data_IF_216291599311
#
_entry.id   IF_216291599311
#
_cell.length_a   1.000
_cell.length_b   1.000
_cell.length_c   1.000
_cell.angle_alpha   90.00
_cell.angle_beta   90.00
_cell.angle_gamma   90.00
#
_symmetry.space_group_name_H-M   'P 1'
#
loop_
_entity.id
_entity.type
_entity.pdbx_description
1 polymer ?
#
# COMPACT_ATOMS: atom_id res chain seq x y z
N UNK A 1 17.87 15.70 36.92
CA UNK A 1 16.58 16.15 36.19
C UNK A 1 16.58 16.75 34.76
N UNK A 2 16.98 16.08 33.80
CA UNK A 2 17.21 15.81 32.21
C UNK A 2 15.71 16.90 31.89
N UNK A 3 15.54 17.98 31.19
CA UNK A 3 14.32 18.49 31.50
C UNK A 3 14.36 18.34 29.22
N UNK A 4 13.78 16.82 29.41
CA UNK A 4 13.80 16.77 27.72
C UNK A 4 12.20 17.55 27.48
N UNK A 5 12.30 18.65 26.65
CA UNK A 5 11.49 19.34 25.96
C UNK A 5 11.63 18.88 24.35
N UNK A 6 10.58 17.81 24.49
CA UNK A 6 9.79 17.30 23.17
C UNK A 6 9.86 18.59 22.38
N UNK A 7 10.05 19.34 21.51
CA UNK A 7 9.73 20.25 20.74
C UNK A 7 8.55 19.88 19.71
N UNK A 8 7.54 20.32 20.59
CA UNK A 8 6.18 20.23 19.34
C UNK A 8 6.28 21.03 18.42
N UNK A 9 6.87 21.22 17.42
CA UNK A 9 7.20 22.16 16.21
C UNK A 9 5.23 22.38 15.97
N UNK A 10 4.54 23.35 16.50
CA UNK A 10 3.37 23.67 16.21
C UNK A 10 2.93 24.37 14.74
N UNK A 11 3.89 24.36 13.95
CA UNK A 11 3.52 25.17 12.51
C UNK A 11 3.00 24.11 11.86
N UNK A 12 2.06 24.27 11.31
CA UNK A 12 1.12 23.70 10.73
C UNK A 12 1.65 22.52 10.04
N UNK A 13 1.98 20.83 10.49
CA UNK A 13 2.60 20.58 9.12
C UNK A 13 2.26 20.42 7.73
N UNK A 14 1.26 20.64 7.45
CA UNK A 14 0.43 20.49 6.55
C UNK A 14 0.47 21.29 5.49
N UNK A 15 1.55 22.76 5.51
CA UNK A 15 1.92 23.94 4.70
C UNK A 15 2.89 22.91 4.04
N UNK A 16 3.60 21.97 4.73
CA UNK A 16 4.39 21.32 4.20
C UNK A 16 4.37 20.18 2.92
N UNK A 17 2.98 19.95 2.69
CA UNK A 17 2.70 18.67 1.79
C UNK A 17 1.21 19.61 0.98
N UNK A 18 0.64 20.15 1.77
CA UNK A 18 -0.53 21.08 1.04
C UNK A 18 -1.24 20.85 0.09
N UNK A 19 -0.06 21.14 -1.16
CA UNK A 19 0.16 21.11 -2.73
C UNK A 19 0.30 20.48 -3.34
N UNK A 20 -0.01 18.78 -2.72
CA UNK A 20 -0.13 17.83 -3.87
C UNK A 20 -1.35 18.28 -4.99
N UNK A 21 -1.54 18.30 -5.82
CA UNK A 21 -2.51 18.62 -6.59
C UNK A 21 -2.58 16.85 -6.90
N UNK A 22 -3.62 16.16 -7.20
CA UNK A 22 -3.47 14.84 -8.12
C UNK A 22 -2.95 14.93 -9.24
N UNK A 23 -3.05 16.18 -9.73
CA UNK A 23 -2.39 16.62 -11.17
C UNK A 23 -0.94 16.18 -10.89
N UNK A 24 -0.44 16.41 -10.35
CA UNK A 24 1.18 16.64 -10.48
C UNK A 24 1.92 14.88 -9.83
N UNK A 25 0.78 14.33 -9.23
CA UNK A 25 1.39 12.99 -8.97
C UNK A 25 1.56 11.84 -9.77
N UNK A 26 2.62 11.21 -9.92
CA UNK A 26 3.28 10.07 -10.55
C UNK A 26 1.68 9.06 -10.95
N UNK A 27 1.56 8.61 -12.17
CA UNK A 27 0.27 8.16 -12.50
C UNK A 27 0.78 6.46 -12.24
N UNK A 28 1.72 5.90 -11.78
CA UNK A 28 1.70 4.76 -11.10
C UNK A 28 1.41 4.69 -9.76
N UNK A 29 1.26 5.99 -8.96
CA UNK A 29 0.24 6.02 -7.22
C UNK A 29 -0.95 5.30 -7.57
N UNK A 30 -1.09 5.76 -8.74
CA UNK A 30 -2.79 4.93 -8.92
C UNK A 30 -3.29 3.62 -9.43
N UNK A 31 -1.80 2.99 -9.63
CA UNK A 31 -2.12 1.68 -10.38
C UNK A 31 -3.40 0.59 -9.75
N UNK A 32 -3.62 0.79 -8.90
CA UNK A 32 -4.52 0.03 -8.49
C UNK A 32 -4.60 0.14 -6.81
N UNK A 33 -6.42 0.39 -6.43
CA UNK A 33 -6.67 0.92 -5.13
C UNK A 33 -6.29 0.50 -3.95
N UNK A 34 -5.87 1.20 -3.09
CA UNK A 34 -5.19 0.79 -1.37
C UNK A 34 -5.92 1.96 -0.86
N UNK A 35 -6.65 1.36 0.36
CA UNK A 35 -7.16 2.73 1.74
C UNK A 35 -5.71 2.23 2.48
N UNK A 36 -5.80 4.21 2.95
CA UNK A 36 -5.01 4.16 4.16
C UNK A 36 -3.58 4.36 3.55
N UNK A 37 -3.39 4.56 2.27
CA UNK A 37 -2.16 5.09 1.78
C UNK A 37 -1.82 6.44 1.78
N UNK A 38 -0.21 6.47 1.95
CA UNK A 38 0.29 7.60 2.48
C UNK A 38 0.33 8.72 1.36
N UNK A 39 0.25 9.72 1.40
CA UNK A 39 0.55 10.82 -0.04
C UNK A 39 1.83 10.89 -0.47
N UNK A 40 1.96 11.27 -1.61
CA UNK A 40 3.02 11.14 -2.69
C UNK A 40 3.97 12.52 -1.86
N UNK A 41 3.25 13.40 -2.03
CA UNK A 41 3.82 14.75 -1.50
C UNK A 41 4.79 14.43 -0.21
N UNK A 42 3.64 14.11 0.99
CA UNK A 42 4.33 13.69 2.19
C UNK A 42 5.48 12.87 1.72
N UNK A 43 5.55 11.56 1.62
CA UNK A 43 6.42 10.80 1.25
C UNK A 43 8.06 11.59 0.40
N UNK A 44 7.93 12.43 -0.46
CA UNK A 44 8.53 12.92 -1.11
C UNK A 44 9.10 14.12 -0.45
N UNK A 45 8.65 14.80 0.40
CA UNK A 45 9.25 16.08 1.82
C UNK A 45 9.73 15.28 2.20
N UNK A 46 9.42 14.30 2.92
CA UNK A 46 10.27 13.40 4.27
C UNK A 46 11.28 12.81 3.24
N UNK A 47 11.49 11.74 2.34
CA UNK A 47 12.86 11.41 1.49
C UNK A 47 13.52 12.35 1.48
N UNK A 48 13.26 14.06 0.81
CA UNK A 48 14.32 14.84 0.61
C UNK A 48 14.34 15.56 1.90
N UNK A 49 13.73 15.65 2.54
CA UNK A 49 14.33 16.23 4.25
C UNK A 49 15.35 15.24 5.02
N UNK A 50 15.44 14.02 4.94
CA UNK A 50 15.67 13.02 5.74
C UNK A 50 16.69 12.45 5.37
N UNK A 51 17.37 12.67 3.69
CA UNK A 51 18.00 11.66 3.28
C UNK A 51 18.65 12.02 1.90
N UNK A 52 19.84 11.75 1.62
CA UNK A 52 20.51 12.08 0.73
C UNK A 52 20.43 11.64 -0.58
N UNK A 53 20.82 11.78 -1.72
CA UNK A 53 21.16 10.91 -2.95
C UNK A 53 21.83 9.71 -2.87
N UNK A 54 21.48 8.56 -3.50
CA UNK A 54 22.13 7.28 -3.14
C UNK A 54 22.63 6.66 -1.90
N UNK A 55 21.20 7.02 -1.00
CA UNK A 55 21.03 6.64 0.50
C UNK A 55 20.18 5.37 -0.02
N UNK A 56 20.15 4.43 1.19
CA UNK A 56 19.32 3.25 1.61
C UNK A 56 18.50 3.39 2.25
N UNK A 57 17.25 3.62 1.92
CA UNK A 57 15.13 3.52 2.58
C UNK A 57 15.41 2.22 2.81
N UNK A 58 14.81 1.67 4.06
CA UNK A 58 13.92 0.82 4.62
C UNK A 58 12.35 0.69 4.55
N UNK A 59 11.22 0.84 4.13
CA UNK A 59 10.12 0.81 4.43
C UNK A 59 9.44 -0.92 4.60
N UNK A 60 9.60 -0.86 6.20
CA UNK A 60 9.05 -2.73 6.48
C UNK A 60 7.89 -2.27 6.37
N UNK A 61 6.87 -1.14 6.78
CA UNK A 61 5.36 -1.58 6.12
C UNK A 61 4.91 -0.81 4.61
N UNK A 62 5.39 -1.46 3.69
CA UNK A 62 5.59 -0.85 2.68
C UNK A 62 4.03 -0.23 1.86
N UNK A 63 2.84 -1.11 2.41
CA UNK A 63 1.39 -0.93 2.01
C UNK A 63 1.75 -0.76 0.26
N UNK A 64 1.02 0.09 0.16
CA UNK A 64 0.92 0.54 -1.34
C UNK A 64 2.20 0.73 -2.22
N UNK A 65 3.34 1.21 -1.44
CA UNK A 65 4.60 1.60 -2.16
C UNK A 65 5.13 2.74 -2.55
N UNK A 66 3.83 3.63 -1.94
CA UNK A 66 4.11 4.92 -1.91
C UNK A 66 5.75 5.25 -1.88
N UNK A 67 5.98 5.22 -0.56
CA UNK A 67 7.83 5.71 -0.26
C UNK A 67 9.08 4.70 -1.36
N UNK A 68 8.17 3.53 -1.71
CA UNK A 68 8.85 3.15 -2.25
C UNK A 68 9.43 3.91 -3.66
N UNK A 69 8.19 4.05 -4.24
CA UNK A 69 8.26 4.91 -5.88
C UNK A 69 8.97 6.27 -5.40
N UNK A 70 8.40 7.24 -4.71
CA UNK A 70 9.41 8.48 -4.61
C UNK A 70 10.52 8.07 -3.96
N UNK A 71 11.26 7.16 -3.61
CA UNK A 71 12.50 7.05 -3.31
C UNK A 71 13.31 6.95 -4.66
N UNK A 72 12.72 5.82 -5.39
CA UNK A 72 13.24 6.02 -6.64
C UNK A 72 13.45 7.34 -7.56
N UNK A 73 11.94 7.69 -7.52
CA UNK A 73 12.18 9.36 -7.88
C UNK A 73 13.05 10.16 -7.67
N UNK A 74 13.35 9.82 -5.96
CA UNK A 74 14.29 10.98 -6.06
C UNK A 74 15.76 10.20 -5.80
N UNK A 75 16.13 9.20 -6.53
CA UNK A 75 17.32 9.00 -6.94
C UNK A 75 17.70 7.82 -5.27
N UNK A 76 16.55 7.22 -4.59
CA UNK A 76 17.55 6.52 -3.17
C UNK A 76 17.59 5.32 -3.46
N UNK A 77 18.51 4.43 -3.30
CA UNK A 77 18.26 2.95 -3.26
C UNK A 77 16.96 2.41 -1.95
N UNK A 78 15.71 1.76 -2.61
CA UNK A 78 14.82 1.32 -1.46
C UNK A 78 15.35 -0.36 -1.04
N UNK A 79 15.27 -0.68 0.20
CA UNK A 79 14.35 -2.16 0.35
C UNK A 79 13.12 -2.25 1.52
N UNK A 80 12.45 -2.66 1.22
CA UNK A 80 10.87 -2.57 1.43
C UNK A 80 10.09 -4.30 1.84
N UNK A 81 9.43 -4.40 2.52
CA UNK A 81 8.61 -5.36 3.16
C UNK A 81 7.21 -5.19 3.51
N UNK A 82 6.23 -6.09 3.10
CA UNK A 82 5.08 -6.55 4.19
C UNK A 82 4.65 -7.50 4.16
N UNK A 83 4.02 -8.18 5.50
CA UNK A 83 3.39 -9.14 5.45
C UNK A 83 2.33 -9.40 4.42
N UNK A 84 1.46 -8.20 3.75
CA UNK A 84 0.02 -8.45 2.95
C UNK A 84 0.74 -8.55 1.60
N UNK A 85 0.39 -9.78 0.90
CA UNK A 85 0.79 -10.26 -0.28
C UNK A 85 0.26 -9.02 -1.38
N UNK A 86 -0.93 -8.78 -1.60
CA UNK A 86 -1.35 -7.59 -2.08
C UNK A 86 -0.71 -6.15 -1.88
N UNK A 87 0.24 -6.26 -0.68
CA UNK A 87 1.00 -4.58 -0.79
C UNK A 87 2.16 -4.80 -1.88
N UNK A 88 2.68 -6.14 -1.44
CA UNK A 88 4.16 -6.41 -1.89
C UNK A 88 3.87 -6.66 -3.77
N UNK A 89 2.92 -7.22 -4.01
CA UNK A 89 2.39 -7.01 -5.35
C UNK A 89 2.31 -5.54 -6.05
N UNK A 90 1.26 -4.82 -5.32
CA UNK A 90 1.61 -3.12 -5.91
C UNK A 90 2.77 -2.65 -6.03
N UNK A 91 3.71 -2.98 -4.47
CA UNK A 91 5.09 -2.19 -4.42
C UNK A 91 5.98 -2.96 -5.52
N UNK A 92 6.06 -4.11 -6.00
CA UNK A 92 6.73 -4.61 -7.17
C UNK A 92 6.39 -4.27 -8.13
N UNK A 93 5.07 -4.37 -8.51
CA UNK A 93 4.55 -3.31 -9.87
C UNK A 93 4.94 -1.73 -10.08
N UNK A 94 4.90 -1.52 -9.18
CA UNK A 94 5.29 0.29 -9.23
C UNK A 94 7.16 0.15 -9.45
N UNK A 95 8.24 -0.58 -8.69
CA UNK A 95 9.10 -0.83 -8.82
C UNK A 95 10.00 -1.10 -10.06
N UNK A 96 9.20 -2.19 -10.54
CA UNK A 96 9.58 -3.35 -11.97
C UNK A 96 8.71 -3.19 -13.16
N UNK A 97 7.72 -1.88 -13.22
CA UNK A 97 7.21 -1.11 -14.09
C UNK A 97 8.02 -1.44 -15.87
N UNK A 98 7.87 -1.75 -16.89
CA UNK A 98 8.30 -1.65 -17.98
C UNK A 98 8.62 -0.14 -18.36
N UNK A 99 9.48 0.39 -18.70
CA UNK A 99 10.00 1.48 -18.84
C UNK A 99 9.18 2.40 -19.45
N UNK A 100 8.80 1.90 -20.77
CA UNK A 100 7.87 2.22 -22.01
C UNK A 100 6.40 1.71 -21.84
N UNK A 101 5.58 2.87 -22.33
CA UNK A 101 3.93 2.36 -22.78
C UNK A 101 4.03 1.68 -23.91
N UNK A 102 5.54 1.57 -24.71
CA UNK A 102 4.73 0.57 -25.70
C UNK A 102 5.28 -0.66 -25.12
N UNK A 103 6.56 -0.91 -24.47
CA UNK A 103 6.64 -1.71 -23.45
C UNK A 103 5.87 -2.69 -23.50
N UNK A 104 5.51 -1.69 -22.32
CA UNK A 104 4.11 -2.63 -21.20
C UNK A 104 2.50 -2.76 -22.30
N UNK A 105 2.64 -2.32 -23.76
CA UNK A 105 1.55 -2.64 -24.38
C UNK A 105 1.70 -4.16 -25.28
N UNK A 106 3.03 -4.47 -25.48
CA UNK A 106 3.74 -5.49 -26.10
C UNK A 106 3.43 -6.63 -25.55
N UNK A 107 4.00 -6.57 -23.64
CA UNK A 107 3.79 -7.45 -23.31
C UNK A 107 1.97 -8.10 -22.84
N UNK A 108 1.52 -6.69 -22.94
CA UNK A 108 -0.25 -7.06 -22.46
C UNK A 108 -0.49 -8.07 -23.89
N UNK A 109 -0.56 -7.19 -25.10
CA UNK A 109 -1.08 -8.22 -26.10
C UNK A 109 -0.64 -9.98 -25.83
N UNK A 110 0.74 -10.04 -25.68
CA UNK A 110 1.27 -10.78 -25.94
C UNK A 110 0.23 -11.98 -24.77
N UNK A 111 0.19 -11.56 -23.49
CA UNK A 111 -0.31 -12.56 -22.25
C UNK A 111 -1.83 -12.43 -22.66
N UNK A 112 -2.81 -11.72 -23.08
CA UNK A 112 -3.77 -11.45 -23.36
C UNK A 112 -4.24 -12.55 -24.83
N UNK A 113 -3.17 -12.92 -25.54
CA UNK A 113 -3.18 -13.87 -26.88
C UNK A 113 -2.98 -15.47 -25.98
N UNK A 114 -2.11 -14.96 -24.98
CA UNK A 114 -1.93 -16.37 -24.30
C UNK A 114 -3.19 -16.78 -23.60
N UNK A 115 -3.75 -15.69 -23.05
CA UNK A 115 -4.97 -15.91 -22.24
C UNK A 115 -6.07 -16.30 -22.89
N UNK A 116 -6.09 -16.03 -24.28
CA UNK A 116 -7.54 -16.51 -24.64
C UNK A 116 -7.52 -17.98 -25.60
N UNK A 117 -5.92 -18.36 -25.65
CA UNK A 117 -5.48 -19.75 -25.80
C UNK A 117 -6.39 -20.93 -24.74
N UNK A 118 -5.61 -20.23 -23.68
CA UNK A 118 -5.78 -20.90 -22.38
C UNK A 118 -7.32 -20.80 -21.97
N UNK A 119 -8.17 -20.13 -22.14
CA UNK A 119 -9.42 -19.46 -21.84
C UNK A 119 -10.34 -21.01 -21.71
N UNK A 120 -10.30 -22.09 -22.90
CA UNK A 120 -10.67 -23.23 -22.59
C UNK A 120 -10.94 -23.74 -21.15
N UNK A 121 -10.04 -24.12 -21.12
CA UNK A 121 -9.01 -24.89 -20.08
C UNK A 121 -9.13 -24.19 -18.53
N UNK A 122 -9.90 -22.71 -18.37
CA UNK A 122 -10.06 -22.30 -16.71
C UNK A 122 -11.38 -22.99 -16.31
N UNK A 123 -10.99 -23.68 -15.16
CA UNK A 123 -12.18 -24.44 -14.67
C UNK A 123 -12.92 -23.25 -13.65
N UNK A 124 -14.57 -23.73 -13.52
CA UNK A 124 -15.24 -22.74 -12.91
C UNK A 124 -15.72 -23.35 -11.49
N UNK A 125 -15.81 -24.88 -11.30
CA UNK A 125 -16.17 -25.36 -10.59
C UNK A 125 -15.13 -24.63 -9.02
N UNK A 126 -14.43 -24.96 -9.20
CA UNK A 126 -13.56 -24.69 -7.48
C UNK A 126 -13.55 -22.61 -7.46
N UNK A 127 -14.06 -22.07 -8.49
CA UNK A 127 -14.25 -20.85 -7.83
C UNK A 127 -15.72 -20.52 -6.82
N UNK A 128 -15.00 -19.53 -5.64
CA UNK A 128 -16.57 -20.26 -4.70
C UNK A 128 -17.54 -18.95 -5.40
N UNK A 129 -18.66 -19.31 -4.46
CA UNK A 129 -19.57 -18.80 -5.12
C UNK A 129 -19.65 -17.01 -4.99
N UNK A 130 -19.24 -16.34 -3.73
CA UNK A 130 -19.10 -14.96 -3.24
C UNK A 130 -18.61 -14.47 -4.61
N UNK A 131 -17.43 -14.95 -5.16
CA UNK A 131 -16.22 -14.35 -6.39
C UNK A 131 -17.14 -14.17 -7.49
N UNK A 132 -17.99 -15.30 -8.44
CA UNK A 132 -18.60 -15.54 -9.10
C UNK A 132 -19.78 -14.58 -8.85
N UNK A 133 -20.58 -14.13 -7.80
CA UNK A 133 -21.33 -12.96 -7.74
C UNK A 133 -21.03 -11.63 -8.51
N UNK A 134 -19.33 -11.12 -8.26
CA UNK A 134 -19.05 -10.60 -9.02
C UNK A 134 -19.05 -9.67 -10.29
N UNK A 135 -19.02 -10.92 -11.20
CA UNK A 135 -18.90 -10.94 -12.25
C UNK A 135 -19.41 -11.76 -13.22
N UNK A 136 -19.84 -10.81 -14.51
CA UNK A 136 -20.80 -12.03 -15.45
C UNK A 136 -19.62 -13.33 -15.74
N UNK A 137 -19.99 -14.30 -15.89
CA UNK A 137 -19.26 -15.41 -16.35
C UNK A 137 -18.68 -15.61 -16.97
N UNK A 138 -19.04 -14.68 -18.11
CA UNK A 138 -17.65 -14.88 -19.41
C UNK A 138 -16.49 -13.59 -19.11
N UNK A 139 -16.93 -12.94 -18.31
CA UNK A 139 -15.85 -11.96 -17.63
C UNK A 139 -14.70 -12.69 -16.74
N UNK A 140 -15.33 -13.59 -15.77
CA UNK A 140 -14.47 -13.93 -14.56
C UNK A 140 -13.76 -15.32 -15.64
N UNK A 141 -14.18 -15.71 -16.55
CA UNK A 141 -13.50 -16.57 -17.19
C UNK A 141 -12.46 -15.73 -17.83
N UNK A 142 -12.71 -14.60 -18.42
CA UNK A 142 -11.18 -14.33 -18.84
C UNK A 142 -10.18 -13.82 -17.88
N UNK A 143 -10.70 -13.03 -17.22
CA UNK A 143 -9.94 -12.77 -15.98
C UNK A 143 -8.86 -13.96 -15.22
N UNK A 144 -9.82 -15.08 -15.08
CA UNK A 144 -8.77 -15.85 -14.63
C UNK A 144 -7.47 -16.66 -15.41
N UNK A 145 -8.11 -16.60 -16.67
CA UNK A 145 -7.22 -16.97 -17.91
C UNK A 145 -5.90 -16.48 -18.04
N UNK A 146 -6.38 -15.02 -17.72
CA UNK A 146 -5.29 -14.11 -17.81
C UNK A 146 -4.93 -14.21 -16.69
N UNK A 147 -5.17 -14.01 -15.41
CA UNK A 147 -4.13 -14.23 -13.83
C UNK A 147 -3.52 -15.33 -13.86
N UNK A 148 -4.09 -16.25 -14.65
CA UNK A 148 -3.35 -17.87 -14.64
C UNK A 148 -2.02 -17.79 -15.38
N UNK A 149 -2.00 -16.66 -16.61
CA UNK A 149 -0.51 -16.83 -17.48
C UNK A 149 0.08 -15.15 -16.86
N UNK A 150 -0.38 -14.29 -16.11
CA UNK A 150 0.36 -13.55 -15.13
C UNK A 150 1.24 -14.02 -14.19
N UNK A 151 0.18 -14.90 -13.27
CA UNK A 151 1.14 -15.66 -12.47
C UNK A 151 2.58 -16.66 -12.34
N UNK A 152 1.85 -17.24 -13.55
CA UNK A 152 3.21 -18.02 -14.33
C UNK A 152 4.46 -17.53 -14.74
N UNK A 153 4.08 -16.18 -15.37
CA UNK A 153 5.22 -15.31 -15.70
C UNK A 153 5.31 -14.15 -14.71
N UNK A 154 5.31 -14.53 -13.39
CA UNK A 154 5.48 -13.06 -12.42
C UNK A 154 5.55 -12.00 -12.67
N UNK A 155 4.60 -11.22 -13.49
CA UNK A 155 4.01 -10.34 -14.44
C UNK A 155 3.57 -9.16 -12.94
N UNK A 156 4.55 -8.59 -11.89
CA UNK A 156 3.74 -8.16 -11.33
C UNK A 156 3.36 -6.75 -11.42
N UNK A 157 3.76 -6.20 -12.81
CA UNK A 157 2.77 -4.77 -12.96
C UNK A 157 1.57 -5.22 -13.65
N UNK A 158 1.71 -6.02 -14.66
CA UNK A 158 0.25 -6.64 -15.17
C UNK A 158 -0.84 -7.25 -14.48
N UNK A 159 -0.39 -7.78 -13.25
CA UNK A 159 -0.73 -8.47 -12.33
C UNK A 159 -1.67 -7.47 -11.64
N UNK A 160 -0.95 -6.27 -11.49
CA UNK A 160 -1.35 -4.83 -10.73
C UNK A 160 -2.19 -4.01 -11.54
N UNK A 161 -2.24 -4.32 -12.76
CA UNK A 161 -2.96 -3.05 -13.55
C UNK A 161 -4.82 -3.91 -13.61
N UNK A 162 -4.01 -5.39 -13.97
CA UNK A 162 -5.66 -6.42 -13.76
C UNK A 162 -6.20 -6.22 -12.62
N UNK A 163 -5.80 -6.11 -11.43
CA UNK A 163 -6.54 -6.08 -9.98
C UNK A 163 -6.87 -4.75 -9.68
N UNK A 164 -6.20 -4.15 -10.44
CA UNK A 164 -6.60 -2.25 -10.39
C UNK A 164 -7.99 -2.32 -11.20
N UNK A 165 -8.48 -2.77 -11.99
CA UNK A 165 -10.25 -2.96 -12.85
C UNK A 165 -10.61 -4.15 -12.26
N UNK A 166 -10.29 -4.89 -11.53
CA UNK A 166 -11.62 -5.63 -11.29
C UNK A 166 -12.74 -5.32 -10.74
N UNK A 167 -12.39 -4.34 -9.63
CA UNK A 167 -13.76 -4.01 -8.86
C UNK A 167 -13.81 -2.79 -8.46
N UNK A 168 -15.03 -2.03 -8.73
CA UNK A 168 -15.03 -0.28 -8.20
C UNK A 168 -16.61 -0.09 -8.44
N UNK A 169 -17.31 0.82 -8.06
CA UNK A 169 -18.68 1.32 -8.46
C UNK A 169 -18.67 1.84 -9.29
N UNK A 170 -17.27 2.25 -10.36
CA UNK A 170 -17.39 3.23 -11.75
C UNK A 170 -17.88 2.22 -13.12
N UNK A 171 -18.20 2.50 -14.05
CA UNK A 171 -18.83 1.58 -14.90
C UNK A 171 -17.46 1.11 -15.86
N UNK A 172 -16.30 1.63 -15.69
CA UNK A 172 -15.01 1.42 -16.33
C UNK A 172 -14.31 0.05 -16.02
N UNK A 173 -14.81 -0.69 -14.64
CA UNK A 173 -14.32 -1.90 -13.91
C UNK A 173 -15.25 -3.23 -14.11
N UNK A 174 -14.67 -4.41 -14.42
CA UNK A 174 -14.73 -5.86 -15.10
C UNK A 174 -15.99 -6.11 -13.96
N UNK A 175 -15.94 -5.60 -12.75
CA UNK A 175 -17.15 -6.12 -11.79
C UNK A 175 -18.94 -5.27 -11.95
N UNK A 176 -19.25 -6.11 -11.50
CA UNK A 176 -20.78 -5.34 -11.51
C UNK A 176 -20.78 -3.88 -10.64
N UNK A 177 -21.40 -3.18 -10.85
CA UNK A 177 -21.29 -1.97 -9.72
C UNK A 177 -21.45 -2.36 -8.37
N UNK A 178 -21.08 -2.06 -7.29
CA UNK A 178 -21.46 -2.92 -5.99
C UNK A 178 -20.67 -2.36 -5.00
N UNK A 179 -20.86 -2.02 -3.68
CA UNK A 179 -20.00 -1.56 -2.63
C UNK A 179 -18.88 -2.22 -2.45
N UNK A 180 -18.26 -1.88 -1.93
CA UNK A 180 -16.57 -2.50 -1.46
C UNK A 180 -16.63 -3.14 -0.62
N UNK A 181 -18.11 -3.54 0.14
CA UNK A 181 -17.70 -4.35 0.69
C UNK A 181 -18.29 -5.68 1.03
N UNK A 182 -19.17 -6.22 0.21
CA UNK A 182 -20.32 -7.01 0.40
C UNK A 182 -20.80 -7.29 -1.35
N UNK A 183 -20.65 -8.46 -1.90
CA UNK A 183 -21.33 -8.33 -3.21
C UNK A 183 -22.78 -8.83 -2.94
N UNK A 184 -23.42 -9.18 -1.43
CA UNK A 184 -24.76 -9.62 -1.72
C UNK A 184 -25.74 -8.04 -1.30
N UNK A 185 -25.15 -7.30 -0.74
CA UNK A 185 -25.81 -5.88 -0.52
C UNK A 185 -25.62 -5.34 -2.22
N UNK A 186 -25.65 -5.87 -3.05
CA UNK A 186 -25.52 -5.14 -4.18
C UNK A 186 -27.24 -5.71 -5.06
N UNK A 187 -27.20 -7.40 -5.03
CA UNK A 187 -28.76 -7.72 -4.87
C UNK A 187 -30.06 -7.13 -4.22
N UNK A 188 -29.69 -6.92 -3.19
CA UNK A 188 -30.93 -5.74 -2.75
C UNK A 188 -30.74 -4.19 -3.22
N UNK A 189 -29.59 -3.81 -3.48
CA UNK A 189 -29.77 -2.52 -4.17
C UNK A 189 -29.68 -1.94 -5.79
N UNK A 190 -29.22 -2.85 -6.46
CA UNK A 190 -29.40 -3.41 -7.66
C UNK A 190 -30.18 -4.44 -8.00
N UNK A 191 -31.42 -5.01 -7.77
CA UNK A 191 -31.92 -6.54 -8.36
C UNK A 191 -31.67 -6.54 -10.41
N UNK A 192 -31.48 -7.53 -10.55
CA UNK A 192 -30.94 -8.05 -11.67
C UNK A 192 -31.82 -7.90 -12.90
N UNK A 193 -33.09 -8.03 -12.42
CA UNK A 193 -34.40 -7.56 -13.06
C UNK A 193 -34.51 -6.42 -13.94
N UNK A 194 -34.02 -5.37 -12.42
CA UNK A 194 -34.18 -4.05 -13.04
C UNK A 194 -33.18 -3.37 -13.79
N UNK A 195 -31.86 -3.59 -13.10
CA UNK A 195 -30.88 -3.05 -13.08
C UNK A 195 -29.86 -3.93 -14.22
N UNK A 196 -30.80 -4.59 -15.63
CA UNK A 196 -30.07 -5.36 -16.27
C UNK A 196 -28.70 -4.77 -17.11
N UNK A 197 -28.18 -3.62 -17.12
CA UNK A 197 -27.03 -3.19 -17.37
C UNK A 197 -26.02 -3.51 -16.66
N UNK A 198 -26.56 -3.17 -15.87
CA UNK A 198 -25.28 -3.31 -14.79
C UNK A 198 -24.19 -4.99 -14.86
N UNK A 199 -25.50 -6.00 -15.45
CA UNK A 199 -24.78 -7.21 -15.47
C UNK A 199 -24.82 -7.75 -17.12
N UNK A 200 -24.34 -6.76 -17.50
CA UNK A 200 -23.72 -7.14 -18.86
C UNK A 200 -22.27 -7.85 -18.93
N UNK A 201 -22.03 -8.66 -19.74
CA UNK A 201 -20.57 -8.70 -20.13
C UNK A 201 -19.57 -7.81 -20.44
N UNK A 202 -18.08 -7.72 -19.67
CA UNK A 202 -17.28 -7.16 -20.25
C UNK A 202 -15.91 -7.57 -20.07
N UNK A 203 -15.49 -7.44 -21.49
CA UNK A 203 -14.54 -7.94 -22.01
C UNK A 203 -13.23 -7.38 -21.33
N UNK A 204 -12.27 -8.14 -20.94
CA UNK A 204 -11.12 -7.59 -19.88
C UNK A 204 -10.04 -7.01 -21.10
N UNK A 205 -9.42 -7.73 -22.22
CA UNK A 205 -8.59 -6.46 -23.01
C UNK A 205 -8.54 -5.66 -23.32
N UNK A 206 -9.73 -4.57 -23.37
CA UNK A 206 -9.90 -2.91 -23.84
C UNK A 206 -10.01 -2.34 -22.47
N UNK A 207 -10.40 -2.75 -21.31
CA UNK A 207 -10.42 -2.42 -20.22
C UNK A 207 -8.73 -2.73 -19.82
N UNK A 208 -7.93 -3.55 -19.89
CA UNK A 208 -6.70 -3.82 -19.28
C UNK A 208 -5.95 -2.77 -19.96
N UNK A 209 -5.84 -2.61 -21.61
CA UNK A 209 -5.49 -1.75 -22.22
C UNK A 209 -5.33 -0.28 -21.70
N UNK A 210 -6.88 0.27 -21.92
CA UNK A 210 -7.06 1.42 -21.38
C UNK A 210 -6.59 1.71 -20.07
N UNK A 211 -6.44 0.54 -18.99
CA UNK A 211 -5.69 1.03 -18.01
C UNK A 211 -4.43 1.16 -18.12
N UNK A 212 -3.79 0.54 -18.27
CA UNK A 212 -2.45 0.28 -18.79
C UNK A 212 -2.04 1.85 -19.20
N UNK A 213 -2.42 2.14 -20.41
CA UNK A 213 -2.47 3.80 -21.21
C UNK A 213 -3.07 4.87 -19.87
N UNK A 214 -3.69 4.41 -18.82
CA UNK A 214 -3.90 5.39 -18.00
C UNK A 214 -2.41 5.68 -17.07
N UNK A 215 -2.03 4.56 -16.62
CA UNK A 215 -1.01 4.19 -15.92
C UNK A 215 0.69 5.01 -16.23
N UNK A 216 0.37 5.46 -17.71
CA UNK A 216 1.31 5.65 -17.86
C UNK A 216 1.10 7.14 -18.83
N UNK A 217 0.15 7.95 -18.25
CA UNK A 217 0.35 9.26 -18.58
C UNK A 217 1.15 10.30 -18.19
N UNK A 218 1.78 9.94 -16.79
CA UNK A 218 2.67 10.32 -15.96
C UNK A 218 3.91 9.65 -15.39
N UNK A 219 4.75 9.12 -15.98
CA UNK A 219 5.05 8.04 -16.05
C UNK A 219 6.34 9.01 -14.91
N UNK A 220 7.41 8.19 -13.96
CA UNK A 220 7.99 8.80 -12.97
C UNK A 220 9.60 8.20 -13.81
N UNK A 221 10.76 9.62 -13.96
CA UNK A 221 11.88 8.54 -14.48
C UNK A 221 12.03 7.72 -13.39
N UNK A 222 12.33 6.26 -13.87
CA UNK A 222 13.05 5.69 -12.98
C UNK A 222 14.12 5.43 -13.36
N UNK A 223 15.19 5.47 -12.14
CA UNK A 223 16.88 5.20 -12.40
C UNK A 223 16.86 3.88 -12.34
N UNK A 224 17.80 2.99 -13.46
CA UNK A 224 18.25 1.89 -13.95
C UNK A 224 18.95 1.35 -12.66
N UNK A 225 19.62 1.32 -11.92
CA UNK A 225 20.69 1.12 -11.30
C UNK A 225 20.24 1.38 -9.68
N UNK A 226 19.21 1.54 -9.22
CA UNK A 226 18.86 1.67 -7.67
C UNK A 226 18.14 0.28 -7.29
N UNK A 227 19.05 0.09 -6.46
CA UNK A 227 18.76 -1.67 -5.81
C UNK A 227 17.53 -1.70 -5.31
N UNK A 228 16.49 -2.27 -5.96
CA UNK A 228 15.04 -2.29 -5.57
C UNK A 228 14.64 -3.83 -5.35
N UNK A 229 14.04 -3.76 -4.14
CA UNK A 229 13.47 -4.96 -3.53
C UNK A 229 12.25 -5.16 -2.52
N UNK A 230 11.25 -5.37 -2.53
CA UNK A 230 9.84 -5.66 -1.95
C UNK A 230 9.72 -7.20 -1.86
N UNK A 231 10.05 -7.69 -0.33
CA UNK A 231 9.73 -9.15 -0.18
C UNK A 231 8.41 -8.81 0.64
N UNK A 232 7.79 -10.57 1.13
CA UNK A 232 6.39 -10.53 1.90
C UNK A 232 7.25 -11.19 2.98
N UNK A 233 7.77 -10.38 3.87
CA UNK A 233 8.04 -10.69 4.85
C UNK A 233 7.84 -9.52 6.43
N UNK A 234 7.37 -10.21 7.50
CA UNK A 234 6.76 -9.30 8.84
C UNK A 234 8.48 -8.74 9.27
N UNK A 235 8.48 -7.97 9.60
CA UNK A 235 9.31 -6.85 10.59
C UNK A 235 10.21 -7.27 11.70
N UNK A 236 9.20 -8.23 12.33
CA UNK A 236 10.48 -8.80 13.44
C UNK A 236 11.13 -10.16 12.86
N UNK A 237 10.73 -10.48 11.44
CA UNK A 237 11.51 -11.90 10.12
C UNK A 237 12.34 -11.27 9.62
N UNK A 238 12.43 -9.83 9.70
CA UNK A 238 13.35 -9.33 8.43
C UNK A 238 14.89 -9.18 8.77
N UNK A 239 15.90 -9.79 7.82
CA UNK A 239 16.87 -10.42 8.22
C UNK A 239 17.84 -9.26 7.00
N UNK A 240 18.27 -8.22 7.64
CA UNK A 240 19.41 -7.32 6.91
C UNK A 240 20.61 -7.20 7.59
N UNK A 241 21.61 -6.62 7.14
CA UNK A 241 23.07 -6.54 7.50
C UNK A 241 22.95 -5.38 8.69
N UNK A 242 23.60 -5.76 10.24
CA UNK A 242 23.82 -4.36 10.59
C UNK A 242 24.20 -3.23 9.96
N UNK A 243 23.84 -2.33 10.33
CA UNK A 243 24.63 -0.82 10.27
C UNK A 243 24.43 -0.58 8.46
N UNK A 244 23.85 -1.02 7.84
CA UNK A 244 23.34 -1.02 6.33
C UNK A 244 22.09 -0.25 5.91
N UNK A 245 21.58 0.28 6.55
CA UNK A 245 20.46 1.30 6.13
C UNK A 245 20.78 2.70 6.56
N UNK A 246 20.47 3.72 5.89
CA UNK A 246 20.34 5.26 6.05
C UNK A 246 19.47 5.71 6.47
N UNK A 247 18.51 5.67 6.15
CA UNK A 247 16.94 5.68 6.62
C UNK A 247 16.02 4.66 7.04
N UNK A 248 15.32 5.29 7.71
CA UNK A 248 13.89 4.12 8.24
C UNK A 248 12.36 5.21 7.91
N UNK A 249 12.06 4.73 6.65
CA UNK A 249 11.00 5.82 6.52
C UNK A 249 9.91 4.81 6.41
N UNK A 250 8.43 5.10 7.08
CA UNK A 250 7.33 3.86 7.37
C UNK A 250 6.14 4.22 7.93
N UNK A 251 5.15 3.97 7.80
CA UNK A 251 3.78 3.75 8.56
C UNK A 251 3.20 2.62 8.90
N UNK A 252 3.65 2.11 10.21
CA UNK A 252 3.35 0.85 10.74
C UNK A 252 1.88 1.11 10.51
N UNK A 253 0.97 -0.62 10.30
CA UNK A 253 -0.46 -0.23 10.43
C UNK A 253 -0.99 0.38 12.22
N UNK A 254 -2.20 0.93 11.55
CA UNK A 254 -2.67 1.79 12.70
C UNK A 254 -3.30 0.63 12.90
N UNK A 255 -3.41 0.97 14.82
CA UNK A 255 -4.48 -0.33 15.51
C UNK A 255 -5.93 0.50 15.76
N UNK A 256 -6.91 -0.48 15.47
CA UNK A 256 -8.18 0.24 15.48
C UNK A 256 -8.13 0.92 14.15
N UNK A 257 -8.14 0.53 12.88
CA UNK A 257 -8.30 1.66 11.72
C UNK A 257 -8.71 0.93 10.73
N UNK A 258 -8.03 0.12 10.21
CA UNK A 258 -8.29 -0.50 8.85
C UNK A 258 -7.87 -2.19 9.30
N UNK A 259 -8.68 -2.99 8.19
CA UNK A 259 -8.41 -3.92 7.71
C UNK A 259 -8.49 -4.50 6.38
N UNK A 260 -7.10 -4.08 6.57
CA UNK A 260 -5.84 -4.17 4.69
C UNK A 260 -6.68 -5.18 3.91
N UNK A 261 -6.68 -6.62 4.87
CA UNK A 261 -7.07 -7.95 4.57
C UNK A 261 -8.67 -7.73 3.97
N UNK A 262 -9.29 -7.96 4.40
CA UNK A 262 -10.57 -7.73 3.86
C UNK A 262 -10.96 -6.91 3.17
N UNK A 263 -10.68 -5.83 3.49
CA UNK A 263 -11.06 -4.61 2.38
C UNK A 263 -10.52 -5.08 1.22
N UNK A 264 -9.15 -6.04 0.85
CA UNK A 264 -8.84 -6.37 -0.21
C UNK A 264 -9.10 -7.46 -0.79
N UNK A 265 -9.90 -8.43 -0.46
CA UNK A 265 -10.29 -10.11 0.03
C UNK A 265 -10.13 -10.23 -1.67
N UNK A 266 -10.80 -9.87 -2.52
CA UNK A 266 -11.22 -10.27 -3.58
C UNK A 266 -9.73 -10.43 -4.34
N UNK A 267 -9.11 -9.18 -4.50
CA UNK A 267 -7.51 -9.36 -5.00
C UNK A 267 -6.71 -10.04 -4.33
N UNK A 268 -7.02 -10.48 -2.93
CA UNK A 268 -6.05 -11.51 -2.65
C UNK A 268 -6.43 -12.94 -2.67
N UNK A 269 -7.58 -13.00 -3.33
CA UNK A 269 -8.37 -14.52 -3.56
C UNK A 269 -7.83 -14.63 -4.42
N UNK A 270 -7.50 -13.73 -5.99
CA UNK A 270 -7.24 -13.81 -6.93
C UNK A 270 -5.03 -14.04 -7.20
N UNK A 271 -4.78 -13.63 -5.81
CA UNK A 271 -3.46 -13.78 -5.43
C UNK A 271 -3.31 -15.18 -5.21
N UNK A 272 -4.20 -15.72 -5.10
CA UNK A 272 -3.98 -17.32 -4.41
C UNK A 272 -3.94 -16.99 -2.85
N UNK A 273 -4.47 -15.53 -2.06
CA UNK A 273 -4.55 -16.03 -0.59
C UNK A 273 -5.79 -16.02 0.01
N UNK A 274 -6.98 -16.44 -0.71
CA UNK A 274 -8.04 -17.17 -0.14
C UNK A 274 -8.36 -17.00 1.21
N UNK A 275 -7.67 -17.45 1.97
CA UNK A 275 -7.64 -17.28 3.80
C UNK A 275 -7.50 -15.75 4.09
N UNK A 276 -7.19 -14.81 4.01
CA UNK A 276 -6.55 -13.49 3.88
C UNK A 276 -6.65 -13.66 5.09
N UNK A 277 -7.49 -13.80 6.16
CA UNK A 277 -7.32 -13.46 7.39
C UNK A 277 -6.17 -14.23 8.32
N UNK A 278 -5.45 -15.27 7.43
CA UNK A 278 -4.06 -15.58 7.66
C UNK A 278 -3.12 -14.12 7.50
N UNK A 279 -3.20 -13.08 6.79
CA UNK A 279 -2.24 -12.79 6.18
C UNK A 279 -1.91 -11.04 6.44
N UNK A 280 -2.71 -10.69 7.32
CA UNK A 280 -3.08 -9.07 7.60
C UNK A 280 -4.40 -9.19 8.63
N UNK A 281 -4.02 -9.37 9.55
CA UNK A 281 -4.97 -9.16 10.98
C UNK A 281 -5.04 -8.22 10.99
N UNK A 282 -6.20 -6.84 11.98
CA UNK A 282 -6.01 -6.28 12.33
C UNK A 282 -5.71 -5.96 13.55
N UNK A 283 -4.70 -5.14 13.63
CA UNK A 283 -4.47 -4.48 15.60
C UNK A 283 -4.49 -4.40 16.40
N UNK A 284 -6.05 -4.76 17.13
CA UNK A 284 -7.01 -4.22 17.86
C UNK A 284 -6.53 -4.58 19.13
N UNK A 285 -5.64 -4.79 19.65
CA UNK A 285 -4.65 -4.92 20.93
C UNK A 285 -4.14 -4.23 21.26
N UNK A 286 -3.48 -3.32 22.01
CA UNK A 286 -2.84 -2.37 22.36
C UNK A 286 -1.64 -3.22 22.33
N UNK A 287 -1.46 -4.14 22.93
CA UNK A 287 -0.04 -5.04 23.83
C UNK A 287 0.61 -5.35 22.80
N UNK A 288 -0.08 -6.11 21.51
CA UNK A 288 -0.07 -6.84 20.36
C UNK A 288 0.44 -5.37 19.75
N UNK A 289 0.64 -4.35 19.65
CA UNK A 289 1.10 -3.31 18.99
C UNK A 289 2.21 -2.58 19.19
N UNK A 290 2.29 -2.72 20.88
CA UNK A 290 2.98 -2.19 21.33
C UNK A 290 4.50 -3.08 21.30
N UNK A 291 3.84 -4.71 21.11
CA UNK A 291 4.85 -5.95 21.16
C UNK A 291 5.69 -5.80 19.51
N UNK A 292 4.90 -5.44 18.32
CA UNK A 292 5.16 -4.98 17.30
C UNK A 292 6.41 -4.25 17.10
N UNK A 293 5.97 -3.12 17.69
CA UNK A 293 6.65 -1.75 17.86
C UNK A 293 7.94 -1.79 18.53
N UNK A 294 8.11 -2.83 19.33
CA UNK A 294 9.17 -2.92 20.26
C UNK A 294 10.37 -4.08 19.50
N UNK A 295 9.60 -5.15 19.01
CA UNK A 295 10.46 -5.73 18.04
C UNK A 295 10.68 -5.36 16.71
N UNK A 296 10.32 -4.49 16.07
CA UNK A 296 10.45 -3.38 14.94
C UNK A 296 11.88 -2.54 15.31
N UNK A 297 11.36 -1.80 16.41
CA UNK A 297 12.26 -0.74 16.89
C UNK A 297 13.60 -1.42 17.13
N UNK A 298 14.04 -2.55 17.64
CA UNK A 298 14.78 -3.43 18.16
C UNK A 298 15.65 -3.66 16.64
N UNK A 299 14.85 -3.97 16.11
CA UNK A 299 15.43 -4.48 14.54
C UNK A 299 16.08 -3.27 13.58
N UNK A 300 15.43 -1.83 13.90
CA UNK A 300 15.42 -0.89 13.26
C UNK A 300 16.89 -0.21 14.20
N UNK A 301 17.47 -0.53 15.31
CA UNK A 301 18.05 -0.04 15.89
C UNK A 301 19.15 -0.93 15.23
N UNK A 302 19.19 -1.90 15.14
CA UNK A 302 20.29 -3.19 14.22
C UNK A 302 20.43 -2.61 13.26
N UNK A 303 19.59 -2.55 12.04
CA UNK A 303 20.11 -2.27 10.85
C UNK A 303 20.51 -0.97 10.29
N UNK A 304 20.32 0.35 11.25
CA UNK A 304 20.63 1.68 10.80
C UNK A 304 21.49 1.81 10.71
N UNK A 305 22.53 2.90 10.48
CA UNK A 305 23.63 3.54 10.35
C UNK A 305 24.38 4.17 12.08
N UNK A 306 25.04 4.34 11.68
CA UNK A 306 25.20 5.19 13.77
C UNK A 306 24.57 6.91 12.77
N UNK A 307 24.13 7.27 13.52
CA UNK A 307 23.16 8.85 13.33
C UNK A 307 22.57 8.58 11.98
N UNK A 308 21.92 7.28 11.92
CA UNK A 308 20.82 7.13 11.28
C UNK A 308 19.64 7.26 11.73
N UNK A 309 18.30 7.40 10.75
CA UNK A 309 17.26 8.98 11.18
C UNK A 309 16.01 6.89 10.94
N UNK A 310 15.32 7.28 11.45
CA UNK A 310 13.69 6.29 11.67
C UNK A 310 12.79 7.79 11.73
N UNK A 311 11.82 7.63 11.00
CA UNK A 311 10.93 8.31 10.31
C UNK A 311 9.52 7.61 10.25
N UNK A 312 9.03 7.56 11.23
CA UNK A 312 7.55 6.74 11.71
C UNK A 312 6.41 8.28 11.24
N UNK A 313 5.42 7.79 10.23
CA UNK A 313 4.08 8.27 10.43
C UNK A 313 3.07 7.47 10.80
N UNK A 314 2.63 7.87 11.90
CA UNK A 314 1.73 7.28 12.88
C UNK A 314 0.27 7.78 13.40
N UNK A 315 -0.74 7.01 12.60
CA UNK A 315 -1.81 8.18 13.04
C UNK A 315 -2.77 7.60 14.78
N UNK A 316 -3.62 8.47 15.09
CA UNK A 316 -4.35 8.42 16.32
C UNK A 316 -5.21 7.84 16.04
N UNK A 317 -5.45 6.77 17.39
CA UNK A 317 -6.20 5.93 17.94
C UNK A 317 -7.37 6.33 18.70
N UNK A 318 -8.71 6.70 18.49
CA UNK A 318 -9.96 6.70 19.28
C UNK A 318 -10.47 5.67 20.35
N UNK A 319 -10.03 5.11 21.16
CA UNK A 319 -10.58 4.35 21.99
C UNK A 319 -12.22 4.35 22.71
N UNK A 320 -13.32 4.33 22.74
CA UNK A 320 -14.05 4.92 22.96
C UNK A 320 -14.56 6.86 23.02
N UNK A 321 -14.40 7.38 24.13
CA UNK A 321 -14.20 8.72 24.07
C UNK A 321 -13.23 9.54 24.20
N UNK A 322 -11.91 8.55 24.15
CA UNK A 322 -10.68 9.16 24.30
C UNK A 322 -9.78 9.25 23.24
N UNK A 323 -9.27 9.58 23.39
CA UNK A 323 -7.59 9.54 21.85
C UNK A 323 -6.56 9.67 22.97
N UNK A 324 -6.03 8.40 22.37
CA UNK A 324 -4.98 7.73 22.54
C UNK A 324 -3.52 7.72 21.25
N UNK A 325 -2.58 9.10 22.32
CA UNK A 325 -1.30 9.70 21.44
C UNK A 325 -0.61 8.06 21.56
N UNK A 326 -0.76 7.02 20.20
CA UNK A 326 -0.18 5.94 19.90
C UNK A 326 1.39 6.43 19.48
N UNK A 327 1.64 7.68 18.90
CA UNK A 327 3.55 8.36 18.48
C UNK A 327 3.87 8.54 20.05
N UNK A 328 3.42 8.69 20.64
CA UNK A 328 3.70 9.27 22.69
C UNK A 328 4.66 7.73 22.87
N UNK A 329 3.54 6.66 22.86
CA UNK A 329 4.32 5.40 23.10
C UNK A 329 5.19 4.75 22.71
N UNK A 330 5.16 5.16 21.27
CA UNK A 330 6.43 4.56 20.20
C UNK A 330 7.77 5.25 20.72
N UNK A 331 7.75 6.69 20.81
CA UNK A 331 8.68 7.56 21.61
C UNK A 331 9.04 6.55 22.65
N UNK A 332 8.29 6.89 23.72
CA UNK A 332 8.74 5.95 24.84
C UNK A 332 9.72 4.73 24.89
N UNK A 333 8.57 3.81 24.05
CA UNK A 333 9.45 2.62 23.75
C UNK A 333 10.97 2.73 22.92
N UNK A 334 10.96 3.63 22.04
CA UNK A 334 12.25 3.93 21.28
C UNK A 334 13.50 4.61 22.55
N UNK A 335 13.04 5.11 23.16
CA UNK A 335 14.02 6.49 23.49
C UNK A 335 14.12 5.87 25.19
N UNK A 336 12.97 5.15 26.20
CA UNK A 336 13.08 5.01 27.42
C UNK A 336 13.00 3.27 27.71
N UNK A 337 12.77 2.63 27.01
CA UNK A 337 12.68 1.10 26.86
C UNK A 337 14.40 0.32 26.53
N UNK A 338 13.93 0.76 25.09
CA UNK A 338 15.23 0.37 24.02
C UNK A 338 16.41 1.25 24.13
N UNK A 339 16.22 2.52 24.65
CA UNK A 339 17.30 2.91 24.68
C UNK A 339 18.52 3.25 23.68
N UNK A 340 17.95 2.95 22.86
CA UNK A 340 19.22 3.28 21.19
C UNK A 340 18.72 3.96 20.60
N UNK A 341 17.69 5.20 20.76
CA UNK A 341 17.19 6.46 20.13
C UNK A 341 17.65 7.74 20.52
N UNK A 342 17.44 8.89 19.83
CA UNK A 342 17.08 9.90 20.47
C UNK A 342 15.47 10.36 19.82
N UNK A 343 14.67 10.88 19.99
CA UNK A 343 13.43 11.90 19.50
C UNK A 343 14.10 13.22 19.07
N UNK A 344 14.56 13.13 18.41
CA UNK A 344 14.65 14.99 17.76
C UNK A 344 13.28 15.59 17.42
N UNK A 345 12.45 15.57 16.64
CA UNK A 345 11.15 16.01 16.34
C UNK A 345 9.92 14.94 16.65
N UNK A 346 8.76 15.68 16.78
CA UNK A 346 7.83 15.17 16.42
C UNK A 346 6.80 15.92 16.16
N UNK A 347 6.14 16.29 14.63
CA UNK A 347 5.47 16.69 13.81
C UNK A 347 3.99 16.16 14.21
N UNK A 348 2.84 17.05 14.08
CA UNK A 348 1.56 17.04 14.09
C UNK A 348 1.11 17.19 12.65
N UNK A 349 0.30 16.49 12.10
CA UNK A 349 -0.67 16.82 10.81
C UNK A 349 -2.06 16.54 11.17
N UNK A 350 -2.53 17.03 10.50
CA UNK A 350 -4.29 16.75 10.78
C UNK A 350 -5.00 16.35 9.36
N UNK A 351 -5.32 15.13 9.27
CA UNK A 351 -5.86 14.61 8.31
C UNK A 351 -7.62 15.21 8.35
N UNK A 352 -7.82 15.92 7.13
CA UNK A 352 -8.96 16.96 6.50
C UNK A 352 -9.95 15.76 6.31
N UNK A 353 -11.58 16.01 6.33
CA UNK A 353 -12.45 15.12 6.71
C UNK A 353 -12.15 14.75 4.91
N UNK A 354 -12.24 15.32 3.61
CA UNK A 354 -12.10 14.91 2.69
C UNK A 354 -11.37 13.36 2.07
N UNK A 355 -9.78 13.38 3.14
CA UNK A 355 -9.27 12.39 3.34
C UNK A 355 -9.20 11.03 3.92
N UNK A 356 -10.52 11.14 4.50
CA UNK A 356 -10.66 10.06 5.69
C UNK A 356 -11.15 8.58 4.89
N UNK A 357 -10.81 7.86 5.11
CA UNK A 357 -11.07 6.44 4.33
C UNK A 357 -12.55 6.18 4.97
N UNK A 358 -13.07 6.39 6.04
CA UNK A 358 -14.43 5.89 6.78
C UNK A 358 -14.72 8.12 7.45
N UNK A 359 -15.41 8.32 7.11
CA UNK A 359 -15.97 9.95 7.22
C UNK A 359 -16.79 9.65 8.53
N UNK A 360 -17.08 9.13 8.94
CA UNK A 360 -18.52 9.09 10.33
C UNK A 360 -17.34 8.17 11.31
N UNK A 361 -16.84 8.76 11.96
CA UNK A 361 -17.05 8.72 13.74
C UNK A 361 -15.47 7.95 13.83
N UNK A 362 -15.34 6.91 13.22
CA UNK A 362 -13.99 6.01 13.39
C UNK A 362 -12.56 6.18 13.38
N UNK A 363 -12.19 7.35 11.57
CA UNK A 363 -10.78 7.50 11.36
C UNK A 363 -10.02 8.04 12.40
N UNK A 364 -8.52 8.00 12.11
CA UNK A 364 -7.54 8.94 12.38
C UNK A 364 -8.17 10.05 12.16
N UNK A 365 -7.89 11.03 12.84
CA UNK A 365 -8.38 12.83 12.61
C UNK A 365 -6.68 13.50 12.99
N UNK A 366 -6.09 13.14 13.28
CA UNK A 366 -4.71 13.27 13.23
C UNK A 366 -3.53 12.22 13.25
N UNK A 367 -2.12 12.34 12.48
CA UNK A 367 -0.63 11.71 12.34
C UNK A 367 0.04 12.25 12.99
N UNK A 368 1.12 11.95 13.40
CA UNK A 368 2.62 12.15 13.87
C UNK A 368 3.18 11.77 13.18
N UNK A 369 4.26 12.45 12.53
CA UNK A 369 5.69 11.85 12.02
C UNK A 369 6.90 12.11 12.82
N UNK A 370 6.97 11.27 13.69
CA UNK A 370 7.83 10.94 15.11
C UNK A 370 9.16 10.57 14.37
N UNK A 371 10.42 11.59 14.40
CA UNK A 371 11.87 11.33 13.78
C UNK A 371 12.83 10.93 15.35
N UNK A 372 13.03 10.08 14.99
CA UNK A 372 14.02 9.10 15.69
C UNK A 372 15.41 8.91 14.86
N UNK A 373 16.41 9.87 15.59
CA UNK A 373 17.84 9.25 15.53
C UNK A 373 18.40 8.00 16.09
N UNK A 374 19.47 7.25 15.42
CA UNK A 374 20.32 6.42 16.36
C UNK A 374 21.29 6.75 17.05
N UNK A 375 21.33 6.15 18.38
CA UNK A 375 22.42 6.48 19.57
C UNK A 375 23.20 5.57 19.35
N UNK A 376 24.47 5.82 19.68
CA UNK A 376 25.72 4.87 19.82
C UNK A 376 25.33 3.25 20.87
#
# INVERSE_FOLDING_TARGET
MLNNRIYLNKNNASDYWKGSCLASEASFHQIAPYIGKMKSSMAKVLINRYTKTAETILDPFVGSGTIALESIIAKRKIICSDINPYAVTLTNAKISAPRTLESALKKANKYLELAQINKKKVSMQKVPRWVKSFYHPKTLREVLALFNVLKRKQDYFMMACLLGILHHQRPGFLSYPASHLVPYLRSKKYPKDIYKEMYKYREVSPRLIAKIKRVYKRVPLLEEYSKRLCRRVSVDKLRLRKNSIDAIITSPPYMNALDYARDNRLRMWFLGYGKFEKYDKPINNRAKFIKLMERGLQIFHRVLKKDGKCILVIGQVRKSRRHINVAKIVVDLAVKKIKGFECKEMIEDVIPDIRRSRRHAQGSKKEWIVVLIKKN
#
